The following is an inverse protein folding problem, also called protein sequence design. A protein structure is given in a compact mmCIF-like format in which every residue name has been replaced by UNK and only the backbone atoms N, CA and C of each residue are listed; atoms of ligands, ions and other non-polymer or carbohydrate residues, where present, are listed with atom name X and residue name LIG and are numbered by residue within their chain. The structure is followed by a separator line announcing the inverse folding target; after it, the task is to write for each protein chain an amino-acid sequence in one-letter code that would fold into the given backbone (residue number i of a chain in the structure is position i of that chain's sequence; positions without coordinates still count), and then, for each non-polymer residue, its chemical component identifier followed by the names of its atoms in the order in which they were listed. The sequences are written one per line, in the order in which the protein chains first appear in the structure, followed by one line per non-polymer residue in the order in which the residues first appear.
data_IF_991540485092
#
_entry.id   IF_991540485092
#
_cell.length_a   1.000
_cell.length_b   1.000
_cell.length_c   1.000
_cell.angle_alpha   90.00
_cell.angle_beta   90.00
_cell.angle_gamma   90.00
#
_symmetry.space_group_name_H-M   'P 1'
#
loop_
_entity.id
_entity.type
_entity.pdbx_description
1 polymer ?
#
# COMPACT_ATOMS: atom_id res chain seq x y z
N UNK A 1 24.27 -41.88 -49.83
CA UNK A 1 23.92 -42.04 -48.60
C UNK A 1 23.29 -40.47 -48.54
N UNK A 2 22.11 -39.62 -48.14
CA UNK A 2 20.85 -39.74 -47.52
C UNK A 2 21.23 -38.54 -46.48
N UNK A 3 21.16 -37.45 -46.79
CA UNK A 3 19.74 -37.05 -46.53
C UNK A 3 19.19 -36.76 -45.41
N UNK A 4 18.58 -35.93 -44.85
CA UNK A 4 17.05 -35.28 -43.62
C UNK A 4 17.96 -35.57 -42.29
N UNK A 5 17.48 -34.51 -41.90
CA UNK A 5 16.77 -33.69 -41.23
C UNK A 5 16.93 -32.50 -40.41
N UNK A 6 17.20 -31.50 -40.66
CA UNK A 6 17.07 -29.61 -39.86
C UNK A 6 15.50 -29.73 -39.72
N UNK A 7 14.85 -30.71 -38.60
CA UNK A 7 13.30 -30.15 -38.32
C UNK A 7 13.27 -29.50 -36.82
N UNK A 8 13.96 -28.98 -36.21
CA UNK A 8 12.95 -27.81 -35.25
C UNK A 8 12.16 -26.75 -35.62
N UNK A 9 11.49 -26.89 -36.49
CA UNK A 9 10.42 -26.01 -37.06
C UNK A 9 8.89 -25.72 -35.50
N UNK A 10 10.23 -25.01 -34.79
CA UNK A 10 8.84 -24.46 -33.51
C UNK A 10 8.59 -22.87 -34.02
N UNK A 11 7.72 -23.10 -35.04
CA UNK A 11 7.04 -21.67 -35.18
C UNK A 11 6.39 -21.42 -34.01
N UNK A 12 7.01 -20.22 -33.93
CA UNK A 12 6.38 -19.50 -32.43
C UNK A 12 5.03 -19.35 -32.59
N UNK A 13 4.35 -19.91 -32.18
CA UNK A 13 2.92 -19.04 -32.51
C UNK A 13 2.31 -17.76 -32.30
N UNK A 14 2.55 -17.28 -33.21
CA UNK A 14 2.44 -15.23 -33.24
C UNK A 14 0.99 -14.96 -32.61
N UNK A 15 0.11 -16.02 -32.63
CA UNK A 15 -0.96 -15.61 -32.72
C UNK A 15 -1.65 -15.52 -30.90
N UNK A 16 -1.16 -16.13 -30.49
CA UNK A 16 -0.89 -16.52 -28.65
C UNK A 16 -0.56 -15.16 -28.08
N UNK A 17 0.74 -14.64 -28.22
CA UNK A 17 1.60 -13.63 -27.98
C UNK A 17 0.63 -12.24 -28.03
N UNK A 18 0.05 -11.71 -28.93
CA UNK A 18 -0.68 -10.79 -29.16
C UNK A 18 -1.57 -10.53 -28.15
N UNK A 19 -2.47 -11.48 -27.51
CA UNK A 19 -3.65 -11.79 -26.86
C UNK A 19 -3.32 -11.48 -25.57
N UNK A 20 -2.35 -12.17 -25.30
CA UNK A 20 -1.67 -12.19 -23.82
C UNK A 20 -1.10 -10.58 -23.73
N UNK A 21 -0.13 -10.06 -24.74
CA UNK A 21 0.26 -9.08 -24.53
C UNK A 21 -0.77 -7.62 -24.24
N UNK A 22 -2.02 -8.10 -25.00
CA UNK A 22 -3.14 -6.94 -24.48
C UNK A 22 -4.19 -6.91 -23.24
N UNK A 23 -4.00 -8.35 -22.44
CA UNK A 23 -4.43 -8.67 -21.71
C UNK A 23 -3.57 -8.09 -20.26
N UNK A 24 -1.98 -8.24 -20.35
CA UNK A 24 -1.04 -8.17 -19.43
C UNK A 24 -1.24 -6.08 -19.36
N UNK A 25 -1.33 -5.74 -20.52
CA UNK A 25 -1.23 -4.16 -20.53
C UNK A 25 -2.84 -3.30 -19.53
N UNK A 26 -3.60 -4.31 -19.76
CA UNK A 26 -5.05 -3.92 -19.08
C UNK A 26 -4.90 -3.67 -17.47
N UNK A 27 -4.61 -5.13 -17.14
CA UNK A 27 -4.20 -5.46 -16.22
C UNK A 27 -3.39 -4.60 -15.16
N UNK A 28 -2.22 -4.74 -15.85
CA UNK A 28 -1.06 -3.62 -15.14
C UNK A 28 -1.08 -2.17 -15.54
N UNK A 29 -2.27 -1.24 -15.97
CA UNK A 29 -2.92 0.06 -15.93
C UNK A 29 -4.19 -0.01 -14.99
N UNK A 30 -4.78 -1.06 -15.13
CA UNK A 30 -6.00 -1.17 -13.54
C UNK A 30 -4.89 -1.20 -12.06
N UNK A 31 -3.92 -2.50 -12.47
CA UNK A 31 -2.63 -2.04 -11.33
C UNK A 31 -2.26 -1.04 -10.59
N UNK A 32 -1.30 0.04 -11.70
CA UNK A 32 -1.65 1.38 -11.48
C UNK A 32 -2.62 2.55 -10.36
N UNK A 33 -3.48 2.16 -11.34
CA UNK A 33 -4.97 3.33 -10.47
C UNK A 33 -5.04 2.37 -8.71
N UNK A 34 -4.79 1.61 -8.68
CA UNK A 34 -5.23 0.64 -7.76
C UNK A 34 -4.32 1.44 -6.59
N UNK A 35 -3.00 1.58 -7.04
CA UNK A 35 -1.64 1.37 -6.02
C UNK A 35 -2.09 2.77 -5.74
N UNK A 36 -2.16 4.23 -7.07
CA UNK A 36 -2.38 5.34 -6.58
C UNK A 36 -3.58 5.42 -5.82
N UNK A 37 -4.55 4.83 -5.74
CA UNK A 37 -5.83 4.87 -5.10
C UNK A 37 -5.98 4.92 -3.30
N UNK A 38 -4.15 3.37 -3.48
CA UNK A 38 -4.01 3.19 -2.24
C UNK A 38 -2.65 4.18 -1.34
N UNK A 39 -1.95 5.11 -2.58
CA UNK A 39 -1.10 5.87 -1.85
C UNK A 39 -2.08 7.32 -1.37
N UNK A 40 -3.45 7.38 -2.03
CA UNK A 40 -3.84 8.51 -1.31
C UNK A 40 -4.51 8.65 0.01
N UNK A 41 -5.26 6.93 -0.17
CA UNK A 41 -5.49 6.52 1.67
C UNK A 41 -4.67 6.39 2.87
N UNK A 42 -3.59 6.15 2.69
CA UNK A 42 -1.87 6.55 3.09
C UNK A 42 -1.66 7.96 3.70
N UNK A 43 -2.38 8.52 2.47
CA UNK A 43 -1.47 10.18 3.18
C UNK A 43 -2.60 10.77 3.88
N UNK A 44 -4.13 10.39 3.87
CA UNK A 44 -5.03 10.65 3.92
C UNK A 44 -4.49 10.02 5.86
N UNK A 45 -4.51 8.57 6.15
CA UNK A 45 -4.42 8.40 7.57
C UNK A 45 -2.79 8.83 8.18
N UNK A 46 -1.89 9.56 7.25
CA UNK A 46 -0.68 10.43 7.54
C UNK A 46 -1.21 11.61 8.42
N UNK A 47 -2.10 12.42 7.64
CA UNK A 47 -2.70 13.22 8.06
C UNK A 47 -3.38 13.66 8.87
N UNK A 48 -4.27 12.32 8.99
CA UNK A 48 -5.00 12.23 10.46
C UNK A 48 -3.75 11.98 11.91
N UNK A 49 -2.87 11.36 11.66
CA UNK A 49 -2.04 10.66 13.01
C UNK A 49 -1.22 12.24 13.37
N UNK A 50 -0.86 12.78 12.32
CA UNK A 50 -0.67 14.28 12.46
C UNK A 50 -1.36 15.33 13.41
N UNK A 51 -2.50 15.38 13.31
CA UNK A 51 -3.99 15.62 14.08
C UNK A 51 -3.82 15.19 15.79
N UNK A 52 -3.35 13.74 15.77
CA UNK A 52 -3.85 13.22 17.06
C UNK A 52 -2.14 13.58 17.90
N UNK A 53 -0.71 13.72 17.29
CA UNK A 53 0.01 14.09 17.75
C UNK A 53 -0.13 15.49 17.98
N UNK A 54 -0.81 16.40 17.84
CA UNK A 54 -1.27 17.79 18.07
C UNK A 54 -1.84 17.82 19.24
N UNK A 55 -3.13 17.15 18.89
CA UNK A 55 -3.88 16.95 20.53
C UNK A 55 -3.54 16.92 21.61
N UNK A 56 -2.93 15.48 21.48
CA UNK A 56 -1.70 14.83 22.55
C UNK A 56 -0.98 15.76 23.32
N UNK A 57 -0.76 16.95 22.61
CA UNK A 57 0.01 18.02 22.57
C UNK A 57 -0.20 18.66 23.52
N UNK A 58 -1.59 19.44 23.08
CA UNK A 58 -1.98 20.46 23.80
C UNK A 58 -3.29 19.82 25.63
N UNK A 59 -3.88 18.17 24.86
CA UNK A 59 -3.94 17.98 26.04
C UNK A 59 -2.95 17.30 27.50
N UNK A 60 -1.60 17.34 26.98
CA UNK A 60 -0.33 17.18 28.56
C UNK A 60 -0.40 18.54 29.08
N UNK A 61 -0.49 19.98 27.62
CA UNK A 61 -0.40 20.57 29.14
C UNK A 61 -1.50 21.68 29.60
N UNK A 62 -2.79 21.05 28.97
CA UNK A 62 -3.95 20.65 29.69
C UNK A 62 -4.18 20.28 31.02
N UNK A 63 -3.52 18.55 31.11
CA UNK A 63 -3.54 17.96 32.17
C UNK A 63 -2.21 18.71 33.28
N UNK A 64 -1.01 19.11 32.85
CA UNK A 64 -0.28 19.90 33.31
C UNK A 64 -1.07 20.92 34.14
N UNK A 65 -1.85 21.79 33.57
CA UNK A 65 -2.42 22.89 34.21
C UNK A 65 -3.24 22.72 35.48
N UNK A 66 -4.26 21.53 35.12
CA UNK A 66 -5.12 20.59 35.72
C UNK A 66 -4.37 20.36 36.88
N UNK A 67 -3.17 20.08 37.30
CA UNK A 67 -2.71 19.19 38.45
C UNK A 67 -2.80 18.02 38.30
N UNK A 68 -2.91 17.42 39.80
CA UNK A 68 -3.69 16.47 40.45
C UNK A 68 -4.61 15.86 39.71
N UNK A 69 -5.93 16.74 39.12
CA UNK A 69 -7.11 16.33 38.88
C UNK A 69 -7.08 15.82 37.58
N UNK A 70 -6.13 15.73 36.68
CA UNK A 70 -5.68 14.85 35.55
C UNK A 70 -4.39 14.03 34.80
N UNK A 71 -3.96 13.29 36.30
CA UNK A 71 -2.71 13.10 36.00
C UNK A 71 -2.95 11.64 35.09
N UNK A 72 -3.84 10.72 35.18
CA UNK A 72 -4.25 9.53 34.04
C UNK A 72 -4.40 10.38 32.68
N UNK A 73 -4.94 11.46 32.30
CA UNK A 73 -5.05 11.93 31.42
C UNK A 73 -4.18 12.61 30.70
N UNK A 74 -3.09 12.48 31.60
CA UNK A 74 -1.49 13.03 31.55
C UNK A 74 -0.54 11.69 30.56
N UNK A 75 -0.81 10.70 31.02
CA UNK A 75 -0.09 9.85 30.69
C UNK A 75 -1.04 8.75 29.53
N UNK A 76 -2.30 9.14 29.58
CA UNK A 76 -2.87 8.54 28.49
C UNK A 76 -2.11 9.64 27.15
N UNK A 77 -2.60 10.94 27.47
CA UNK A 77 -2.20 11.97 26.35
C UNK A 77 -0.23 11.92 25.73
N UNK A 78 0.80 11.39 26.34
CA UNK A 78 1.34 10.33 26.18
C UNK A 78 1.64 9.36 25.33
N UNK A 79 0.96 8.62 25.64
CA UNK A 79 0.15 7.07 25.10
C UNK A 79 -0.18 7.57 23.46
N UNK A 80 -1.35 8.65 23.16
CA UNK A 80 -1.45 8.83 22.19
C UNK A 80 -0.70 9.66 21.48
N UNK A 81 0.50 10.20 22.06
CA UNK A 81 1.92 10.76 21.26
C UNK A 81 2.46 9.64 20.71
N UNK A 82 3.05 8.30 21.72
CA UNK A 82 3.34 7.12 21.27
C UNK A 82 2.43 6.81 20.24
N UNK A 83 0.81 6.30 19.83
CA UNK A 83 0.36 5.67 19.10
C UNK A 83 0.67 6.53 17.41
N UNK A 84 0.63 8.08 17.87
CA UNK A 84 0.70 8.81 16.59
C UNK A 84 1.50 8.60 15.99
N UNK A 85 3.00 8.65 16.90
CA UNK A 85 4.24 8.67 15.92
C UNK A 85 4.39 6.79 15.00
N UNK A 86 4.05 5.92 16.03
CA UNK A 86 4.14 4.65 15.39
C UNK A 86 3.57 4.59 14.37
N UNK A 87 2.16 4.74 13.99
CA UNK A 87 1.06 5.05 12.69
C UNK A 87 1.85 5.69 12.24
N UNK A 88 2.26 6.61 12.21
CA UNK A 88 3.21 7.54 10.98
C UNK A 88 4.03 6.53 10.50
N UNK A 89 4.94 5.95 11.50
CA UNK A 89 6.24 5.07 10.97
C UNK A 89 5.27 3.74 10.18
N UNK A 90 4.78 3.12 10.83
CA UNK A 90 3.87 2.21 9.63
C UNK A 90 3.55 3.02 8.38
N UNK A 91 2.92 4.02 8.76
CA UNK A 91 2.46 4.61 6.89
C UNK A 91 3.27 4.96 6.11
N UNK A 92 4.62 5.41 6.56
CA UNK A 92 6.06 5.55 6.21
C UNK A 92 6.37 3.95 5.95
N UNK A 93 6.50 3.53 6.20
CA UNK A 93 6.90 1.22 6.17
C UNK A 93 5.51 1.22 4.54
N UNK A 94 4.71 1.12 4.59
CA UNK A 94 3.32 1.23 3.40
C UNK A 94 3.80 2.04 2.40
N UNK A 95 3.94 3.33 2.87
CA UNK A 95 4.53 4.18 1.51
C UNK A 95 6.00 4.20 0.74
N UNK A 96 6.77 3.59 1.24
CA UNK A 96 7.89 3.30 0.53
C UNK A 96 7.91 1.62 -0.65
N UNK A 97 6.72 0.75 0.17
CA UNK A 97 6.65 -0.46 -0.56
C UNK A 97 5.24 -0.48 -1.81
N UNK A 98 4.72 0.90 -1.44
CA UNK A 98 3.47 1.06 -2.66
C UNK A 98 4.22 1.97 -3.93
N UNK A 99 5.78 2.88 -3.45
CA UNK A 99 6.54 3.73 -4.18
C UNK A 99 7.34 2.54 -5.08
N UNK A 100 7.90 1.49 -4.61
CA UNK A 100 8.45 0.22 -5.60
C UNK A 100 7.75 -0.96 -6.09
N UNK A 101 6.19 -0.43 -5.62
CA UNK A 101 5.35 -1.42 -6.46
C UNK A 101 4.32 -0.78 -7.73
N UNK A 102 4.51 0.99 -7.67
CA UNK A 102 4.47 1.82 -8.53
C UNK A 102 5.55 1.45 -9.65
N UNK A 103 6.90 1.83 -9.19
CA UNK A 103 7.94 1.45 -10.09
C UNK A 103 8.13 0.39 -11.41
N UNK A 104 7.59 -0.97 -10.45
CA UNK A 104 7.63 -2.17 -11.02
C UNK A 104 6.59 -2.22 -11.90
N UNK A 105 5.26 -1.83 -11.72
CA UNK A 105 3.88 -1.79 -12.33
C UNK A 105 4.18 -0.80 -13.37
N UNK A 106 4.87 0.66 -13.76
CA UNK A 106 5.29 1.05 -14.39
C UNK A 106 6.40 0.22 -15.34
N UNK A 107 7.19 0.13 -15.15
CA UNK A 107 8.15 -0.61 -15.86
C UNK A 107 7.61 -2.05 -16.67
N UNK A 108 6.71 -2.47 -15.58
CA UNK A 108 5.48 -4.27 -16.80
C UNK A 108 4.86 -3.11 -17.60
N UNK A 109 4.45 -1.88 -17.75
CA UNK A 109 3.52 -1.17 -18.87
C UNK A 109 4.47 -0.69 -19.60
N UNK A 110 5.37 -0.17 -19.46
CA UNK A 110 6.73 0.15 -21.01
C UNK A 110 6.99 -1.49 -21.23
N UNK A 111 7.29 -2.12 -20.72
CA UNK A 111 7.90 -3.57 -21.33
C UNK A 111 6.45 -3.98 -22.14
N UNK A 112 5.45 -3.96 -21.85
CA UNK A 112 4.22 -4.79 -22.67
C UNK A 112 3.95 -3.81 -23.91
N UNK A 113 4.11 -2.39 -23.88
CA UNK A 113 3.98 -1.44 -24.99
C UNK A 113 5.41 -2.02 -25.75
N UNK A 114 6.23 -1.98 -25.57
CA UNK A 114 7.92 -2.39 -26.20
C UNK A 114 7.43 -4.02 -27.01
N UNK A 115 7.31 -4.77 -26.35
CA UNK A 115 7.05 -6.41 -26.60
C UNK A 115 6.36 -5.98 -27.88
N UNK A 116 5.39 -5.20 -27.75
CA UNK A 116 4.23 -5.51 -28.72
C UNK A 116 4.75 -4.83 -30.07
N UNK A 117 5.33 -3.61 -30.23
CA UNK A 117 5.97 -3.32 -31.39
C UNK A 117 7.32 -4.38 -31.68
N UNK A 118 8.37 -4.64 -30.70
CA UNK A 118 9.24 -6.15 -31.08
C UNK A 118 8.21 -7.18 -31.63
N UNK A 119 7.65 -7.97 -31.12
CA UNK A 119 6.40 -8.98 -31.67
C UNK A 119 6.12 -8.56 -33.01
N UNK A 120 5.65 -7.38 -33.24
CA UNK A 120 5.36 -6.78 -34.65
C UNK A 120 6.11 -6.90 -35.67
N UNK A 121 7.91 -6.34 -34.98
CA UNK A 121 9.22 -5.99 -36.03
C UNK A 121 9.35 -7.42 -36.23
N UNK A 122 9.31 -8.59 -35.73
CA UNK A 122 9.37 -10.27 -35.67
C UNK A 122 8.64 -10.61 -37.03
N UNK A 123 7.42 -10.08 -36.52
CA UNK A 123 6.89 -10.76 -38.07
C UNK A 123 6.74 -10.61 -39.63
N UNK A 124 7.64 -9.07 -39.08
CA UNK A 124 7.55 -8.73 -40.33
C UNK A 124 8.94 -8.52 -41.02
N UNK A 125 9.80 -8.76 -40.45
CA UNK A 125 11.13 -9.69 -40.53
C UNK A 125 11.23 -11.17 -41.22
N UNK A 126 10.25 -12.15 -41.06
CA UNK A 126 9.80 -13.65 -41.41
C UNK A 126 10.80 -13.74 -40.61
N UNK A 127 10.33 -14.04 -39.02
CA UNK A 127 11.09 -14.61 -38.04
C UNK A 127 12.57 -14.35 -37.77
N UNK A 128 13.02 -12.96 -37.81
CA UNK A 128 14.87 -13.14 -37.94
C UNK A 128 14.85 -13.97 -36.21
N UNK A 129 15.58 -14.73 -36.24
CA UNK A 129 16.43 -15.38 -35.01
C UNK A 129 16.55 -14.51 -33.86
N UNK A 130 17.35 -13.68 -34.21
CA UNK A 130 17.58 -12.66 -33.37
C UNK A 130 17.09 -12.15 -32.64
N UNK A 131 16.26 -11.42 -33.46
CA UNK A 131 15.06 -10.66 -33.02
C UNK A 131 14.19 -11.49 -32.07
N UNK A 132 13.63 -12.65 -32.26
CA UNK A 132 13.17 -13.09 -31.42
C UNK A 132 14.11 -14.05 -29.81
N UNK A 133 15.17 -14.00 -29.83
CA UNK A 133 15.70 -13.90 -29.22
C UNK A 133 16.03 -12.92 -27.85
N UNK A 134 16.04 -11.50 -28.44
CA UNK A 134 15.76 -10.55 -27.98
C UNK A 134 14.22 -10.39 -27.38
N UNK A 135 13.18 -10.83 -27.62
CA UNK A 135 12.05 -11.04 -27.18
C UNK A 135 11.83 -11.74 -26.38
N UNK A 136 12.53 -13.13 -26.44
CA UNK A 136 12.57 -14.36 -25.19
C UNK A 136 13.64 -13.82 -23.97
N UNK A 137 14.30 -13.18 -24.27
CA UNK A 137 14.99 -12.78 -22.94
C UNK A 137 14.22 -11.21 -22.43
N UNK A 138 13.35 -10.60 -23.02
CA UNK A 138 12.52 -9.43 -22.45
C UNK A 138 11.55 -10.26 -21.91
N UNK A 139 10.97 -11.01 -22.07
CA UNK A 139 9.73 -11.79 -21.63
C UNK A 139 9.97 -12.24 -20.23
N UNK A 140 11.18 -13.30 -20.40
CA UNK A 140 12.15 -13.34 -18.85
C UNK A 140 12.39 -12.26 -17.79
N UNK A 141 12.92 -11.41 -18.77
CA UNK A 141 13.17 -9.94 -17.66
C UNK A 141 11.45 -9.43 -17.42
N UNK A 142 10.61 -9.48 -17.57
CA UNK A 142 9.14 -8.97 -17.55
C UNK A 142 8.73 -9.93 -16.48
N UNK A 143 8.92 -11.44 -16.38
CA UNK A 143 8.63 -12.71 -15.86
C UNK A 143 9.23 -12.35 -13.83
N UNK A 144 10.90 -11.83 -14.27
CA UNK A 144 11.01 -11.49 -12.72
C UNK A 144 10.66 -10.32 -12.36
N UNK A 145 10.12 -9.32 -13.02
CA UNK A 145 9.38 -8.25 -12.61
C UNK A 145 8.32 -8.21 -12.14
N UNK A 146 7.45 -9.26 -12.57
CA UNK A 146 6.22 -10.03 -12.01
C UNK A 146 6.02 -10.54 -10.63
N UNK A 147 7.16 -11.47 -10.90
CA UNK A 147 7.54 -12.09 -9.21
C UNK A 147 7.85 -10.75 -8.09
N UNK A 148 8.74 -10.16 -8.58
CA UNK A 148 9.38 -8.78 -7.40
C UNK A 148 7.63 -8.12 -7.16
N UNK A 149 6.91 -7.69 -8.18
CA UNK A 149 5.64 -7.26 -7.75
C UNK A 149 4.53 -8.19 -6.96
N UNK A 150 4.64 -9.52 -7.62
CA UNK A 150 4.05 -10.45 -6.34
C UNK A 150 4.58 -10.41 -5.41
N UNK A 151 6.11 -10.23 -4.85
CA UNK A 151 6.37 -10.33 -3.37
C UNK A 151 5.94 -8.86 -2.86
N UNK A 152 5.98 -7.80 -3.11
CA UNK A 152 6.17 -6.21 -2.70
C UNK A 152 4.41 -6.32 -2.53
N UNK A 153 3.38 -6.95 -2.74
CA UNK A 153 2.07 -7.07 -2.49
C UNK A 153 2.15 -8.06 -1.36
N UNK A 154 2.97 -9.14 -1.18
CA UNK A 154 2.57 -9.81 -0.07
C UNK A 154 3.36 -8.74 1.18
N UNK A 155 4.04 -7.98 1.25
CA UNK A 155 5.43 -7.57 2.00
C UNK A 155 3.62 -6.18 2.68
N UNK A 156 3.02 -5.51 1.36
CA UNK A 156 2.20 -4.68 1.70
C UNK A 156 0.96 -5.30 2.81
N UNK A 157 0.44 -6.32 2.36
CA UNK A 157 -0.56 -7.04 3.34
C UNK A 157 -0.42 -7.35 4.11
N UNK A 158 0.97 -8.18 4.41
CA UNK A 158 1.63 -7.97 5.85
C UNK A 158 1.67 -6.75 6.90
N UNK A 159 2.01 -5.50 5.95
CA UNK A 159 2.59 -3.89 6.74
C UNK A 159 0.70 -3.65 7.02
N UNK A 160 0.10 -3.83 6.21
CA UNK A 160 -1.50 -3.52 6.42
C UNK A 160 -1.81 -4.02 7.59
N UNK A 161 -1.54 -4.97 7.81
CA UNK A 161 -2.26 -6.68 8.72
C UNK A 161 -1.16 -5.88 9.59
N UNK A 162 -0.05 -4.85 9.99
CA UNK A 162 0.47 -4.65 11.12
C UNK A 162 0.00 -3.47 11.63
N UNK A 163 -0.51 -2.29 10.68
CA UNK A 163 -1.57 -1.09 10.72
C UNK A 163 -2.57 -1.37 11.61
N UNK A 164 -2.91 -2.44 10.98
CA UNK A 164 -4.65 -2.65 11.60
C UNK A 164 -4.66 -2.79 13.66
N UNK A 165 -3.66 -3.67 13.64
CA UNK A 165 -3.06 -4.24 14.88
C UNK A 165 -2.94 -2.85 15.57
N UNK A 166 -2.03 -2.46 15.05
CA UNK A 166 -1.45 -0.94 15.92
C UNK A 166 -3.29 -0.03 15.82
N UNK A 167 -4.22 -0.01 15.12
CA UNK A 167 -5.21 1.36 14.97
C UNK A 167 -6.04 0.70 16.17
N UNK A 168 -5.81 -1.13 16.34
CA UNK A 168 -6.97 -2.01 17.13
C UNK A 168 -6.54 -1.57 19.12
N UNK A 169 -5.12 -0.89 18.98
CA UNK A 169 -4.77 -0.82 20.44
C UNK A 169 -5.43 0.83 20.57
N UNK A 170 -5.39 1.41 19.25
CA UNK A 170 -5.79 2.96 19.51
C UNK A 170 -7.33 3.04 19.65
N UNK A 171 -8.23 2.41 19.42
CA UNK A 171 -9.12 1.78 19.71
C UNK A 171 -9.53 1.51 21.38
N UNK A 172 -8.49 0.74 22.25
CA UNK A 172 -8.45 0.34 23.25
C UNK A 172 -8.53 1.77 23.76
N UNK A 173 -7.23 2.23 23.40
CA UNK A 173 -6.50 3.42 24.08
C UNK A 173 -7.76 4.98 24.21
N UNK A 174 -8.68 4.92 23.14
CA UNK A 174 -9.85 5.85 23.05
C UNK A 174 -10.60 5.47 23.78
N UNK A 175 -11.17 4.46 24.03
CA UNK A 175 -12.32 3.57 25.50
C UNK A 175 -11.52 4.21 26.71
N UNK A 176 -10.51 3.72 27.06
CA UNK A 176 -9.55 4.07 28.05
C UNK A 176 -9.46 5.80 28.51
N UNK A 177 -9.45 6.56 27.42
CA UNK A 177 -9.45 8.57 27.64
C UNK A 177 -10.65 8.54 27.73
N UNK A 178 -11.98 8.03 27.45
CA UNK A 178 -13.21 8.38 27.55
C UNK A 178 -13.52 8.02 29.16
N UNK A 179 -13.13 7.14 30.15
CA UNK A 179 -13.11 6.67 31.36
C UNK A 179 -12.41 7.80 32.24
N UNK A 180 -11.30 7.70 31.80
CA UNK A 180 -10.43 8.52 32.38
C UNK A 180 -10.71 10.41 32.19
N UNK A 181 -11.25 10.58 31.10
CA UNK A 181 -12.12 11.54 30.97
C UNK A 181 -13.48 12.18 31.96
N UNK A 182 -13.79 11.07 31.98
CA UNK A 182 -14.81 11.27 33.24
C UNK A 182 -14.70 11.59 34.73
N UNK A 183 -13.61 11.18 35.00
CA UNK A 183 -12.88 11.29 36.24
C UNK A 183 -12.34 12.74 36.45
N UNK A 184 -12.41 13.68 35.10
CA UNK A 184 -11.54 14.77 35.20
C UNK A 184 -12.01 15.77 36.08
N UNK A 185 -13.17 15.45 37.17
CA UNK A 185 -13.59 16.67 37.97
C UNK A 185 -14.08 17.84 37.53
N UNK A 186 -13.29 19.22 37.51
CA UNK A 186 -13.58 20.18 37.22
C UNK A 186 -13.51 20.36 35.29
N UNK A 187 -12.38 19.49 34.91
CA UNK A 187 -11.89 19.24 33.44
C UNK A 187 -12.43 18.87 32.59
N UNK A 188 -13.76 17.32 33.61
CA UNK A 188 -14.41 16.84 32.56
C UNK A 188 -15.15 17.38 30.74
N UNK A 189 -15.43 18.38 31.14
CA UNK A 189 -16.31 18.46 29.76
C UNK A 189 -14.45 18.93 28.38
N UNK A 190 -13.34 19.61 29.24
CA UNK A 190 -12.47 19.84 28.19
C UNK A 190 -11.46 18.07 27.34
N UNK A 191 -11.51 17.19 29.12
CA UNK A 191 -11.08 16.33 28.43
C UNK A 191 -12.05 15.11 27.83
N UNK A 192 -13.30 15.41 28.26
CA UNK A 192 -14.67 14.51 27.45
C UNK A 192 -14.34 14.87 25.86
N UNK A 193 -14.25 16.16 25.41
CA UNK A 193 -13.96 16.81 24.13
C UNK A 193 -12.93 15.75 23.15
N UNK A 194 -11.61 16.11 23.80
CA UNK A 194 -10.22 15.70 23.36
C UNK A 194 -10.31 14.34 23.35
N UNK A 195 -10.79 13.42 24.11
CA UNK A 195 -11.05 11.84 24.14
C UNK A 195 -12.23 11.37 23.15
N UNK A 196 -13.37 12.37 23.12
CA UNK A 196 -14.00 12.22 21.75
C UNK A 196 -13.59 12.22 20.63
N UNK A 197 -13.11 13.79 19.80
CA UNK A 197 -12.55 13.48 18.96
C UNK A 197 -11.41 12.66 18.34
N UNK A 198 -10.53 12.21 19.35
CA UNK A 198 -9.66 11.03 19.80
C UNK A 198 -10.28 9.80 18.93
N UNK A 199 -11.38 9.39 19.51
CA UNK A 199 -12.44 7.98 18.98
C UNK A 199 -12.37 8.41 18.00
N UNK A 200 -13.30 9.63 17.59
CA UNK A 200 -13.86 9.94 16.00
C UNK A 200 -12.88 9.19 15.06
N UNK A 201 -11.12 10.08 15.69
CA UNK A 201 -10.27 10.21 14.45
C UNK A 201 -10.00 8.25 14.14
N UNK A 202 -9.34 7.72 15.33
CA UNK A 202 -9.55 6.22 15.57
C UNK A 202 -9.90 4.92 14.44
N UNK A 203 -11.77 6.07 14.36
CA UNK A 203 -12.56 5.06 13.69
C UNK A 203 -12.28 5.40 11.89
N UNK A 204 -11.89 6.69 11.87
CA UNK A 204 -11.66 7.47 10.54
C UNK A 204 -10.55 7.12 9.85
N UNK A 205 -9.46 6.33 10.63
CA UNK A 205 -8.06 5.53 10.37
C UNK A 205 -8.69 4.41 10.26
N UNK A 206 -10.13 3.60 10.91
CA UNK A 206 -9.82 1.87 10.74
C UNK A 206 -10.86 2.02 9.24
N UNK A 207 -11.70 2.92 9.31
CA UNK A 207 -12.37 3.05 7.67
C UNK A 207 -11.35 3.13 6.76
N UNK A 208 -10.35 3.77 6.35
CA UNK A 208 -9.96 3.85 5.75
C UNK A 208 -8.57 3.04 5.55
N UNK A 209 -8.16 2.13 6.02
CA UNK A 209 -7.63 0.78 6.62
C UNK A 209 -8.77 0.44 5.86
N UNK A 210 -9.39 -0.16 6.21
CA UNK A 210 -10.76 -1.17 5.87
C UNK A 210 -11.07 -0.89 3.93
N UNK A 211 -10.83 0.19 3.63
CA UNK A 211 -10.88 0.95 2.59
C UNK A 211 -9.96 0.27 1.49
N UNK A 212 -8.54 0.32 1.91
CA UNK A 212 -7.13 -0.41 1.19
C UNK A 212 -7.50 -1.88 1.69
N UNK A 213 -7.50 -2.59 2.60
CA UNK A 213 -8.06 -4.09 2.83
C UNK A 213 -8.81 -4.44 1.19
N UNK A 214 -9.74 -3.92 1.24
CA UNK A 214 -10.63 -4.36 0.14
C UNK A 214 -10.05 -4.15 -1.51
N UNK A 215 -8.78 -3.62 -1.30
CA UNK A 215 -8.09 -3.37 -2.76
C UNK A 215 -7.81 -4.36 -3.25
N UNK A 216 -8.40 -4.67 -4.65
CA UNK A 216 -7.83 -6.18 -5.29
C UNK A 216 -6.47 -5.99 -5.70
N UNK A 217 -5.79 -4.89 -5.56
CA UNK A 217 -4.45 -5.26 -5.58
C UNK A 217 -3.49 -5.72 -4.92
N UNK A 218 -4.15 -6.63 -3.71
CA UNK A 218 -3.85 -7.27 -3.01
C UNK A 218 -4.26 -8.88 -3.58
N UNK A 219 -5.30 -9.03 -3.91
CA UNK A 219 -5.62 -10.22 -4.47
C UNK A 219 -5.71 -10.89 -6.06
N UNK A 220 -4.59 -10.30 -6.74
CA UNK A 220 -3.64 -10.71 -7.62
C UNK A 220 -3.20 -12.39 -7.21
N UNK A 221 -4.10 -13.35 -8.11
CA UNK A 221 -4.00 -14.58 -8.74
C UNK A 221 -3.35 -14.18 -10.47
#
# INVERSE_FOLDING_TARGET
MTSTALQVSDTYPASHSGIRAAEGTAGASLDLLRIVRINEQIKAVVAVAFKINIMALNAIFLAKRAGSAALGFGVLSNELRVFSRDLRTQMESLRQLIHASVVEVSRLLQHSRYSRLLAAGVQLSGGNARLEEVLRRRDREAQVRRETLSRLRRELKLALEDAFQLVELGGVLAKSAKIEAAYGQSFTGALAQVSGEFDGIVEEIRGSLETLKKSSFFGGR
#
